data_IF_309698523361
#
_entry.id   IF_309698523361
#
_cell.length_a   1.000
_cell.length_b   1.000
_cell.length_c   1.000
_cell.angle_alpha   90.00
_cell.angle_beta   90.00
_cell.angle_gamma   90.00
#
_symmetry.space_group_name_H-M   'P 1'
#
loop_
_entity.id
_entity.type
_entity.pdbx_description
1 polymer ?
#
# COMPACT_ATOMS: atom_id res chain seq x y z
N UNK A 1 14.02 27.73 30.50
CA UNK A 1 13.09 27.38 30.05
C UNK A 1 12.19 26.64 30.98
N UNK A 2 11.15 27.29 31.42
CA UNK A 2 9.76 26.67 32.47
C UNK A 2 9.58 25.12 32.10
N UNK A 3 9.60 24.58 33.07
CA UNK A 3 9.43 23.06 33.24
C UNK A 3 8.55 22.43 32.58
N UNK A 4 7.52 22.93 32.83
CA UNK A 4 6.09 22.85 31.96
C UNK A 4 6.30 22.97 30.38
N UNK A 5 6.75 23.81 29.62
CA UNK A 5 7.45 24.13 28.31
C UNK A 5 8.58 22.88 28.20
N UNK A 6 9.40 22.84 28.62
CA UNK A 6 10.47 21.31 29.25
C UNK A 6 9.39 20.13 28.69
N UNK A 7 8.75 19.64 29.33
CA UNK A 7 7.63 18.92 29.35
C UNK A 7 6.88 18.83 27.91
N UNK A 8 6.24 19.85 27.80
CA UNK A 8 5.10 19.37 26.50
C UNK A 8 6.45 20.08 25.15
N UNK A 9 7.56 20.05 24.97
CA UNK A 9 8.01 19.83 23.98
C UNK A 9 8.44 18.06 23.86
N UNK A 10 8.93 17.72 24.99
CA UNK A 10 9.67 16.13 24.71
C UNK A 10 8.38 15.60 24.41
N UNK A 11 6.88 15.62 24.74
CA UNK A 11 5.78 14.90 24.73
C UNK A 11 5.53 14.71 23.33
N UNK A 12 5.68 16.00 22.71
CA UNK A 12 5.04 15.97 21.50
C UNK A 12 6.64 15.76 20.55
N UNK A 13 7.70 15.74 20.89
CA UNK A 13 8.55 14.74 19.81
C UNK A 13 8.28 13.43 19.88
N UNK A 14 8.12 12.87 21.04
CA UNK A 14 7.76 11.64 21.21
C UNK A 14 6.46 11.17 20.13
N UNK A 15 5.77 12.30 20.32
CA UNK A 15 4.28 11.56 19.74
C UNK A 15 4.77 11.74 17.75
N UNK A 16 5.21 12.91 17.59
CA UNK A 16 5.56 12.81 16.48
C UNK A 16 6.65 11.70 15.64
N UNK A 17 7.87 11.07 17.04
CA UNK A 17 7.70 9.82 16.46
C UNK A 17 7.39 9.16 16.45
N UNK A 18 6.81 8.45 17.15
CA UNK A 18 5.81 7.39 16.99
C UNK A 18 4.46 7.29 15.92
N UNK A 19 4.07 8.62 15.75
CA UNK A 19 3.20 8.69 14.60
C UNK A 19 3.70 8.65 12.95
N UNK A 20 4.92 8.95 12.98
CA UNK A 20 5.83 8.86 11.83
C UNK A 20 6.24 7.41 11.66
N UNK A 21 6.15 6.41 12.62
CA UNK A 21 6.25 4.71 12.32
C UNK A 21 4.98 4.42 11.97
N UNK A 22 4.05 4.78 12.58
CA UNK A 22 2.80 4.27 11.91
C UNK A 22 2.03 5.06 10.48
N UNK A 23 2.52 5.88 10.17
CA UNK A 23 2.03 5.77 8.35
C UNK A 23 3.41 6.10 7.89
N UNK A 24 3.22 4.45 7.32
CA UNK A 24 4.13 4.25 5.91
C UNK A 24 3.57 5.28 4.94
N UNK A 25 4.18 5.50 4.31
CA UNK A 25 3.70 6.59 2.74
C UNK A 25 2.44 6.11 2.90
N UNK A 26 1.54 7.34 2.56
CA UNK A 26 0.27 6.67 2.19
C UNK A 26 -0.12 6.89 0.79
N UNK A 27 1.00 6.87 0.12
CA UNK A 27 0.75 6.77 -1.66
C UNK A 27 2.30 5.99 -2.18
N UNK A 28 2.10 5.11 -2.94
CA UNK A 28 2.98 4.11 -3.32
C UNK A 28 3.97 5.90 -4.50
N UNK A 29 5.16 5.45 -4.26
CA UNK A 29 5.80 6.35 -5.14
C UNK A 29 4.96 6.31 -6.20
N UNK A 30 5.24 7.94 -7.24
CA UNK A 30 5.22 7.80 -8.83
C UNK A 30 6.17 7.48 -9.10
N UNK A 31 5.85 6.30 -9.88
CA UNK A 31 6.61 5.71 -10.80
C UNK A 31 6.09 6.18 -12.53
N UNK A 32 7.64 6.56 -13.06
CA UNK A 32 7.61 6.97 -14.59
C UNK A 32 6.55 5.85 -15.26
N UNK A 33 6.29 6.03 -16.67
CA UNK A 33 5.54 5.43 -17.69
C UNK A 33 6.53 4.09 -17.85
N UNK A 34 7.97 4.65 -18.12
CA UNK A 34 9.01 3.43 -18.72
C UNK A 34 9.19 2.47 -17.50
N UNK A 35 9.09 2.52 -16.54
CA UNK A 35 9.59 2.18 -15.09
C UNK A 35 8.37 1.30 -14.54
N UNK A 36 7.46 1.85 -15.02
CA UNK A 36 5.96 0.90 -14.97
C UNK A 36 6.13 -0.24 -15.82
N UNK A 37 6.04 0.10 -16.80
CA UNK A 37 6.25 -1.38 -17.79
C UNK A 37 7.20 -1.95 -17.92
N UNK A 38 8.78 -1.58 -17.37
CA UNK A 38 9.67 -2.68 -16.90
C UNK A 38 9.33 -3.41 -15.91
N UNK A 39 8.62 -2.86 -14.78
CA UNK A 39 8.16 -3.71 -13.76
C UNK A 39 7.37 -4.58 -13.88
N UNK A 40 5.96 -4.45 -14.74
CA UNK A 40 5.22 -4.89 -15.73
C UNK A 40 5.74 -6.11 -16.23
N UNK A 41 6.68 -6.19 -17.50
CA UNK A 41 7.72 -6.96 -18.00
C UNK A 41 8.73 -7.62 -17.08
N UNK A 42 8.95 -7.72 -16.01
CA UNK A 42 9.31 -8.23 -14.75
C UNK A 42 8.60 -8.94 -13.90
N UNK A 43 7.80 -8.61 -13.41
CA UNK A 43 6.54 -9.21 -12.90
C UNK A 43 6.21 -10.66 -13.85
N UNK A 44 6.10 -10.39 -15.48
CA UNK A 44 5.09 -11.45 -16.03
C UNK A 44 5.86 -12.67 -16.32
N UNK A 45 7.82 -11.73 -15.92
CA UNK A 45 8.71 -13.20 -16.10
C UNK A 45 9.07 -13.74 -14.85
N UNK A 46 8.38 -13.98 -13.86
CA UNK A 46 8.70 -14.29 -12.08
C UNK A 46 7.34 -15.11 -11.61
N UNK A 47 6.42 -14.79 -12.33
CA UNK A 47 5.11 -15.45 -11.94
C UNK A 47 4.91 -17.17 -12.42
N UNK A 48 5.40 -17.81 -11.46
CA UNK A 48 4.95 -19.73 -11.55
C UNK A 48 3.75 -19.74 -11.94
N UNK A 49 3.18 -20.73 -12.59
CA UNK A 49 2.03 -21.04 -12.94
C UNK A 49 0.77 -21.57 -11.56
N UNK A 50 0.04 -20.91 -11.65
CA UNK A 50 -1.09 -21.77 -10.97
C UNK A 50 -2.37 -21.33 -11.57
N UNK A 51 -3.31 -22.46 -12.20
CA UNK A 51 -4.40 -22.38 -12.43
C UNK A 51 -5.27 -21.34 -13.11
N UNK A 52 -5.31 -21.50 -14.19
CA UNK A 52 -6.15 -20.71 -15.42
C UNK A 52 -6.85 -22.28 -15.84
N UNK A 53 -8.07 -22.46 -15.06
CA UNK A 53 -8.69 -24.04 -15.46
C UNK A 53 -10.43 -23.60 -15.42
N UNK A 54 -10.65 -23.20 -16.74
CA UNK A 54 -11.87 -23.12 -17.28
C UNK A 54 -13.60 -23.44 -16.47
N UNK A 55 -14.33 -22.82 -16.46
CA UNK A 55 -15.73 -23.42 -16.85
C UNK A 55 -17.26 -22.05 -16.68
N UNK A 56 -16.96 -21.64 -18.08
CA UNK A 56 -18.22 -20.83 -18.39
C UNK A 56 -19.34 -21.73 -18.06
N UNK A 57 -20.01 -21.73 -17.32
CA UNK A 57 -21.66 -22.32 -17.09
C UNK A 57 -22.83 -21.18 -16.29
N UNK A 58 -23.39 -21.01 -17.74
CA UNK A 58 -24.75 -20.20 -18.06
C UNK A 58 -25.49 -20.59 -16.49
N UNK A 59 -25.95 -19.47 -15.58
CA UNK A 59 -27.27 -19.54 -15.73
C UNK A 59 -27.86 -18.24 -15.56
N UNK A 60 -28.81 -17.54 -16.47
CA UNK A 60 -29.27 -16.14 -16.02
C UNK A 60 -31.12 -16.94 -15.78
N UNK A 61 -31.55 -16.31 -14.59
CA UNK A 61 -33.27 -16.33 -14.55
C UNK A 61 -33.71 -15.46 -12.93
N UNK A 62 -33.93 -14.55 -12.82
CA UNK A 62 -35.18 -14.22 -12.64
C UNK A 62 -36.17 -14.35 -11.47
N UNK A 63 -36.24 -13.22 -10.53
CA UNK A 63 -37.15 -12.94 -9.66
C UNK A 63 -38.00 -13.70 -9.06
N UNK A 64 -38.01 -13.65 -7.73
CA UNK A 64 -39.17 -13.45 -7.13
C UNK A 64 -38.37 -12.90 -5.38
#
# INVERSE_FOLDING_TARGET
MNRKKKINQTLKAKAKKANAKLHAANKSPYIAKADREKLMQAQLIAAPTVGLADSESSDTDTIQ
#
